data_IF_946979660990
#
_entry.id   IF_946979660990
#
_cell.length_a   1.000
_cell.length_b   1.000
_cell.length_c   1.000
_cell.angle_alpha   90.00
_cell.angle_beta   90.00
_cell.angle_gamma   90.00
#
_symmetry.space_group_name_H-M   'P 1'
#
loop_
_entity.id
_entity.type
_entity.pdbx_description
1 polymer ?
#
# COMPACT_ATOMS: atom_id res chain seq x y z
N UNK A 1 5.18 -46.18 4.08
CA UNK A 1 5.83 -45.43 3.60
C UNK A 1 4.71 -44.75 3.38
N UNK A 2 4.39 -43.59 4.62
CA UNK A 2 3.09 -42.75 4.21
C UNK A 2 3.72 -41.09 4.43
N UNK A 3 3.19 -41.01 2.95
CA UNK A 3 3.28 -39.65 2.74
C UNK A 3 2.06 -38.47 3.63
N UNK A 4 3.25 -37.60 4.98
CA UNK A 4 2.56 -36.96 5.50
C UNK A 4 2.88 -35.91 5.07
N UNK A 5 2.10 -35.87 3.99
CA UNK A 5 1.82 -34.38 3.20
C UNK A 5 0.89 -33.49 4.38
N UNK A 6 2.11 -32.81 5.34
CA UNK A 6 1.38 -31.24 6.37
C UNK A 6 1.00 -30.47 5.33
N UNK A 7 -0.14 -30.38 4.96
CA UNK A 7 -0.49 -28.90 5.10
C UNK A 7 -0.69 -28.11 6.06
N UNK A 8 0.30 -27.38 5.73
CA UNK A 8 -0.20 -26.30 6.63
C UNK A 8 -0.95 -25.58 6.37
N UNK A 9 -1.93 -25.53 6.78
CA UNK A 9 -2.93 -24.52 6.93
C UNK A 9 -2.13 -23.32 7.55
N UNK A 10 -2.36 -22.67 6.96
CA UNK A 10 -1.88 -20.90 7.13
C UNK A 10 -3.16 -20.26 7.82
N UNK A 11 -2.97 -20.31 9.48
CA UNK A 11 -3.91 -19.79 10.14
C UNK A 11 -3.87 -18.63 9.19
N UNK A 12 -5.29 -18.38 9.10
CA UNK A 12 -5.94 -16.59 8.53
C UNK A 12 -6.64 -16.67 9.82
N UNK A 13 -6.47 -15.41 10.59
CA UNK A 13 -7.30 -14.88 11.46
C UNK A 13 -8.42 -13.68 10.92
N UNK A 14 -9.17 -14.00 11.57
CA UNK A 14 -10.55 -12.63 10.69
C UNK A 14 -10.80 -11.53 11.52
N UNK A 15 -11.08 -10.82 11.20
CA UNK A 15 -12.05 -9.90 12.17
C UNK A 15 -12.61 -9.13 11.45
N UNK A 16 -13.76 -8.33 11.77
CA UNK A 16 -15.10 -7.48 11.39
C UNK A 16 -14.88 -6.42 12.24
N UNK A 17 -14.69 -5.04 11.77
CA UNK A 17 -15.14 -3.91 11.69
C UNK A 17 -16.49 -3.37 11.20
N UNK A 18 -17.48 -2.93 11.56
CA UNK A 18 -18.96 -2.71 10.62
C UNK A 18 -18.80 -3.75 9.97
N UNK A 19 -18.74 -3.12 8.81
CA UNK A 19 -18.82 -3.91 7.27
C UNK A 19 -18.00 -4.61 6.89
N UNK A 20 -16.91 -3.99 7.44
CA UNK A 20 -15.33 -4.11 6.80
C UNK A 20 -14.83 -5.83 7.36
N UNK A 21 -14.71 -6.64 7.03
CA UNK A 21 -13.90 -7.89 7.04
C UNK A 21 -12.83 -8.00 6.85
N UNK A 22 -11.84 -8.05 7.57
CA UNK A 22 -10.05 -7.97 7.40
C UNK A 22 -9.89 -9.37 7.98
N UNK A 23 -8.63 -9.95 6.80
CA UNK A 23 -7.98 -11.31 7.07
C UNK A 23 -6.72 -11.07 7.14
N UNK A 24 -6.08 -11.36 8.44
CA UNK A 24 -4.23 -11.49 8.29
C UNK A 24 -3.76 -12.72 8.27
N UNK A 25 -3.29 -12.59 7.27
CA UNK A 25 -1.94 -13.69 6.76
C UNK A 25 -0.66 -13.14 7.08
N UNK A 26 0.23 -14.46 6.98
CA UNK A 26 1.28 -14.84 7.45
C UNK A 26 2.15 -14.72 6.06
N UNK A 27 3.43 -14.12 5.82
CA UNK A 27 4.54 -13.77 4.78
C UNK A 27 3.94 -13.83 3.61
N UNK A 28 2.61 -14.31 3.21
CA UNK A 28 1.68 -14.22 1.59
C UNK A 28 0.43 -14.06 1.62
N UNK A 29 -0.06 -14.29 0.36
CA UNK A 29 -1.23 -13.94 0.77
C UNK A 29 -1.39 -15.80 -0.44
N UNK A 30 -3.06 -16.12 0.21
CA UNK A 30 -3.34 -17.68 -0.27
C UNK A 30 -3.47 -17.82 -1.36
N UNK A 31 -3.25 -19.03 -2.57
CA UNK A 31 -2.72 -19.24 -3.83
C UNK A 31 -4.30 -18.82 -4.32
N UNK A 32 -5.53 -19.39 -3.56
CA UNK A 32 -6.69 -19.27 -3.99
C UNK A 32 -7.46 -17.76 -3.99
N UNK A 33 -6.86 -16.38 -3.56
CA UNK A 33 -7.48 -15.40 -3.72
C UNK A 33 -7.36 -15.10 -4.93
N UNK A 34 -8.15 -14.30 -5.53
CA UNK A 34 -8.57 -13.82 -7.01
C UNK A 34 -8.52 -12.40 -6.74
N UNK A 35 -8.26 -11.11 -7.43
CA UNK A 35 -7.90 -10.15 -7.16
C UNK A 35 -9.19 -8.91 -8.24
N UNK A 36 -9.81 -8.23 -8.11
CA UNK A 36 -10.50 -7.37 -8.51
C UNK A 36 -9.52 -6.69 -10.21
N UNK A 37 -9.92 -5.94 -10.64
CA UNK A 37 -9.13 -5.01 -11.72
C UNK A 37 -8.34 -3.69 -11.08
N UNK A 38 -8.90 -3.61 -9.61
CA UNK A 38 -8.37 -2.62 -8.96
C UNK A 38 -8.24 -2.83 -7.46
N UNK A 39 -6.61 -2.53 -6.80
CA UNK A 39 -7.06 -2.60 -5.18
C UNK A 39 -6.20 -1.67 -4.82
N UNK A 40 -6.29 -1.08 -3.51
CA UNK A 40 -5.55 -0.47 -2.94
C UNK A 40 -4.96 -1.37 -1.88
N UNK A 41 -3.67 -0.44 -1.82
CA UNK A 41 -2.77 -0.89 -0.70
C UNK A 41 -1.71 0.12 -0.02
N UNK A 42 -1.11 -0.36 1.23
CA UNK A 42 -0.45 0.70 1.83
C UNK A 42 0.77 -0.07 2.20
N UNK A 43 1.63 0.34 3.48
CA UNK A 43 2.78 -0.61 3.86
C UNK A 43 3.25 0.38 5.43
N UNK A 44 3.15 -0.70 6.24
CA UNK A 44 4.00 -0.40 7.54
C UNK A 44 4.98 -1.00 7.89
N UNK A 45 6.32 -0.51 8.37
CA UNK A 45 7.65 -0.67 8.70
C UNK A 45 8.28 -0.24 9.86
N UNK A 46 9.55 -0.56 10.47
CA UNK A 46 9.72 -0.46 11.79
C UNK A 46 10.34 1.37 12.17
N UNK A 47 10.23 2.05 10.33
CA UNK A 47 10.30 3.21 10.48
C UNK A 47 10.48 3.64 9.01
N UNK A 48 11.09 4.97 8.32
CA UNK A 48 11.18 5.77 7.57
C UNK A 48 12.42 5.40 6.55
N UNK A 49 13.32 4.94 7.15
CA UNK A 49 14.48 4.47 6.61
C UNK A 49 14.63 3.26 5.54
N UNK A 50 14.80 3.46 4.63
CA UNK A 50 14.97 2.86 3.34
C UNK A 50 16.23 1.93 3.14
N UNK A 51 16.80 1.74 4.16
CA UNK A 51 18.50 1.76 4.28
C UNK A 51 18.21 0.53 5.66
N UNK A 52 17.92 0.97 6.59
CA UNK A 52 17.66 0.61 8.12
C UNK A 52 16.18 -0.28 8.44
N UNK A 53 15.27 0.57 7.71
CA UNK A 53 13.83 0.07 8.36
C UNK A 53 13.25 -1.22 7.30
N UNK A 54 12.91 -1.98 7.94
CA UNK A 54 11.70 -3.19 7.28
C UNK A 54 10.48 -3.08 6.88
N UNK A 55 10.14 -3.78 6.07
CA UNK A 55 8.70 -3.77 6.06
C UNK A 55 8.06 -4.77 6.64
N UNK A 56 7.05 -4.65 7.92
CA UNK A 56 6.14 -5.63 8.59
C UNK A 56 4.58 -6.03 8.27
N UNK A 57 3.96 -4.83 8.37
CA UNK A 57 2.78 -5.27 7.34
C UNK A 57 2.48 -5.05 6.39
N UNK A 58 1.77 -5.51 5.08
CA UNK A 58 1.21 -5.04 4.07
C UNK A 58 -0.39 -4.95 4.23
N UNK A 59 -1.01 -3.60 3.88
CA UNK A 59 -2.43 -3.74 3.49
C UNK A 59 -2.67 -3.71 2.09
N UNK A 60 -3.96 -4.71 1.98
CA UNK A 60 -4.75 -4.91 0.30
C UNK A 60 -5.82 -4.64 0.83
N UNK A 61 -6.74 -3.98 0.50
CA UNK A 61 -8.23 -3.78 -0.11
C UNK A 61 -8.75 -4.06 -1.43
N UNK A 62 -9.54 -5.15 -1.89
CA UNK A 62 -10.17 -5.53 -2.41
C UNK A 62 -11.24 -4.87 -3.03
N UNK A 63 -11.62 -4.29 -1.54
CA UNK A 63 -13.25 -3.41 -1.92
C UNK A 63 -13.30 -2.73 -0.50
N UNK A 64 -14.30 -1.85 -0.14
CA UNK A 64 -14.64 -0.87 1.49
C UNK A 64 -15.18 -1.73 2.21
N UNK A 65 -15.35 -3.54 2.01
CA UNK A 65 -15.86 -4.63 3.01
C UNK A 65 -14.49 -5.18 2.76
N UNK A 66 -13.70 -5.41 2.33
CA UNK A 66 -12.82 -6.77 2.04
C UNK A 66 -10.92 -5.82 2.32
N UNK A 67 -10.60 -6.83 3.56
CA UNK A 67 -8.99 -6.18 3.75
C UNK A 67 -8.28 -7.09 3.68
N UNK A 68 -7.28 -7.52 3.08
CA UNK A 68 -6.05 -8.71 3.55
C UNK A 68 -4.95 -7.81 4.20
N UNK A 69 -5.01 -8.21 5.16
CA UNK A 69 -3.31 -7.62 6.00
C UNK A 69 -1.93 -9.04 6.45
N UNK A 70 -1.17 -8.59 5.69
CA UNK A 70 0.43 -9.59 5.46
C UNK A 70 0.99 -9.25 6.41
N UNK A 71 0.95 -9.91 7.64
CA UNK A 71 2.19 -9.46 8.66
C UNK A 71 3.43 -10.09 8.24
N UNK A 72 4.15 -9.43 8.15
CA UNK A 72 5.66 -10.13 7.62
C UNK A 72 7.04 -10.58 9.11
N UNK A 73 7.36 -11.61 9.10
CA UNK A 73 8.34 -12.06 10.09
C UNK A 73 9.65 -11.36 10.06
N UNK A 74 10.37 -11.33 11.23
CA UNK A 74 11.48 -10.57 11.10
C UNK A 74 12.86 -11.42 10.19
N UNK A 75 12.72 -10.86 9.01
CA UNK A 75 13.78 -11.29 8.36
C UNK A 75 15.24 -10.65 7.85
N UNK A 76 16.05 -11.10 7.62
CA UNK A 76 17.38 -10.84 7.02
C UNK A 76 17.16 -9.49 6.09
N UNK A 77 18.03 -8.30 6.44
CA UNK A 77 17.39 -7.15 5.56
C UNK A 77 17.98 -7.00 3.89
N UNK A 78 19.08 -8.04 4.05
CA UNK A 78 20.04 -8.71 2.74
C UNK A 78 19.39 -9.53 2.04
N UNK A 79 18.17 -10.18 2.67
CA UNK A 79 17.23 -11.41 1.85
C UNK A 79 15.69 -10.16 1.35
N UNK A 80 15.45 -11.26 0.68
CA UNK A 80 14.23 -10.97 -0.59
C UNK A 80 13.09 -11.74 0.13
N UNK A 81 11.95 -11.18 0.46
CA UNK A 81 10.82 -12.09 1.09
C UNK A 81 10.01 -12.82 0.09
N UNK A 82 9.94 -13.84 0.38
CA UNK A 82 9.94 -15.10 -0.58
C UNK A 82 8.47 -14.98 -1.10
N UNK A 83 7.87 -14.32 -1.08
CA UNK A 83 6.17 -13.88 -1.11
C UNK A 83 5.91 -14.14 -2.74
N UNK A 84 5.73 -15.25 -2.89
CA UNK A 84 5.36 -15.97 -4.74
C UNK A 84 4.15 -14.91 -4.72
N UNK A 85 2.90 -15.01 -4.47
CA UNK A 85 1.62 -14.36 -4.81
C UNK A 85 1.49 -13.31 -4.72
N UNK A 86 2.39 -12.48 -3.59
CA UNK A 86 2.65 -10.90 -3.23
C UNK A 86 3.38 -10.23 -4.67
N UNK A 87 4.48 -11.17 -4.94
CA UNK A 87 5.17 -10.54 -6.13
C UNK A 87 4.23 -10.72 -7.61
N UNK A 88 3.61 -11.84 -7.86
CA UNK A 88 3.27 -11.60 -8.91
C UNK A 88 1.88 -10.53 -9.01
N UNK A 89 1.21 -10.92 -7.68
CA UNK A 89 0.33 -9.74 -7.68
C UNK A 89 1.13 -8.69 -7.96
N UNK A 90 2.11 -7.74 -7.86
CA UNK A 90 3.02 -6.71 -7.76
C UNK A 90 2.90 -6.14 -9.54
N UNK A 91 3.69 -7.35 -9.91
CA UNK A 91 4.31 -7.66 -11.43
C UNK A 91 3.02 -7.49 -12.07
N UNK A 92 1.49 -7.83 -11.72
CA UNK A 92 0.49 -7.73 -12.31
C UNK A 92 0.37 -6.32 -13.37
N UNK A 93 0.38 -6.44 -14.28
CA UNK A 93 -0.01 -5.02 -14.99
C UNK A 93 -1.78 -4.80 -15.65
N UNK A 94 -2.54 -5.74 -15.61
CA UNK A 94 -3.95 -5.88 -15.73
C UNK A 94 -4.56 -5.10 -14.06
N UNK A 95 -3.83 -5.25 -13.29
CA UNK A 95 -4.40 -4.51 -11.56
C UNK A 95 -3.75 -3.41 -11.52
N UNK A 96 -4.62 -2.44 -11.24
CA UNK A 96 -4.54 -0.92 -11.14
C UNK A 96 -4.31 -1.36 -9.13
N UNK A 97 -3.12 -0.42 -9.17
CA UNK A 97 -2.66 -0.69 -7.32
C UNK A 97 -3.00 0.65 -7.13
N UNK A 98 -3.57 1.24 -6.05
CA UNK A 98 -4.15 2.45 -5.56
C UNK A 98 -3.61 2.73 -4.32
N UNK A 99 -2.49 3.67 -4.12
CA UNK A 99 -2.18 4.23 -3.29
C UNK A 99 -2.13 5.44 -2.70
N UNK A 100 -2.01 5.54 -1.24
CA UNK A 100 -1.53 6.95 -0.88
C UNK A 100 -0.06 7.49 -0.49
N UNK A 101 0.97 8.19 -1.20
CA UNK A 101 1.94 8.69 -1.05
C UNK A 101 2.87 7.60 -1.64
N UNK A 102 2.61 6.95 -3.27
CA UNK A 102 3.31 5.40 -3.48
C UNK A 102 4.53 5.53 -3.52
N UNK A 103 5.44 6.57 -3.50
CA UNK A 103 6.72 6.58 -3.67
C UNK A 103 7.58 5.95 -2.17
N UNK A 104 6.70 6.15 -0.96
CA UNK A 104 7.32 5.15 -0.06
C UNK A 104 7.30 3.76 -0.68
N UNK A 105 6.01 3.56 -0.64
CA UNK A 105 5.34 1.88 -0.26
C UNK A 105 6.26 1.53 -1.89
N UNK A 106 5.93 2.07 -2.57
CA UNK A 106 6.63 1.21 -3.55
C UNK A 106 8.63 1.13 -3.95
N UNK A 107 9.18 1.82 -3.29
CA UNK A 107 10.44 2.07 -2.87
C UNK A 107 10.26 0.71 -1.13
N UNK A 108 9.57 0.66 -0.79
CA UNK A 108 9.17 -0.74 0.40
C UNK A 108 9.33 -2.10 -0.18
N UNK A 109 8.44 -1.90 -1.36
CA UNK A 109 7.92 -3.26 -2.15
C UNK A 109 9.36 -3.28 -2.76
N UNK A 110 9.85 -2.84 -3.53
CA UNK A 110 11.02 -3.00 -4.28
C UNK A 110 12.23 -3.42 -3.37
N UNK A 111 12.54 -2.86 -2.43
CA UNK A 111 13.30 -3.58 -1.24
C UNK A 111 13.35 -4.60 -0.77
N UNK A 112 11.97 -4.90 -0.24
CA UNK A 112 11.34 -6.17 0.49
C UNK A 112 11.55 -7.38 -0.54
N UNK A 113 10.57 -7.22 -1.94
CA UNK A 113 10.47 -8.40 -2.73
C UNK A 113 11.52 -8.24 -3.76
N UNK A 114 12.04 -7.63 -4.30
CA UNK A 114 12.59 -6.67 -5.51
C UNK A 114 12.45 -6.95 -6.93
N UNK A 115 10.69 -6.63 -6.39
CA UNK A 115 10.05 -6.53 -7.88
C UNK A 115 9.61 -4.40 -7.97
N UNK A 116 9.58 -3.97 -9.35
CA UNK A 116 8.60 -3.01 -9.26
C UNK A 116 7.37 -3.19 -9.04
N UNK A 117 6.71 -2.58 -9.04
CA UNK A 117 5.15 -2.86 -8.94
C UNK A 117 4.88 -1.90 -10.03
N UNK A 118 3.92 -2.26 -11.00
CA UNK A 118 3.16 -2.12 -12.18
C UNK A 118 1.79 -1.83 -12.23
N UNK A 119 1.43 -0.45 -13.12
CA UNK A 119 0.23 0.25 -12.82
C UNK A 119 -0.44 0.66 -11.85
N UNK A 120 -0.07 1.58 -11.95
CA UNK A 120 0.08 2.21 -10.35
C UNK A 120 -1.00 3.70 -10.18
N UNK A 121 -1.91 4.14 -9.36
CA UNK A 121 -2.44 5.42 -8.78
C UNK A 121 -1.64 5.74 -7.70
N UNK A 122 -1.83 7.56 -7.65
CA UNK A 122 -0.94 7.96 -6.28
C UNK A 122 -2.03 8.59 -5.79
N UNK A 123 -3.07 8.77 -5.06
CA UNK A 123 -4.31 9.44 -4.55
C UNK A 123 -3.63 10.93 -4.42
N UNK A 124 -2.49 10.73 -3.54
CA UNK A 124 -1.43 12.50 -2.73
C UNK A 124 -0.71 12.72 -4.23
N UNK A 125 -0.36 12.30 -5.26
CA UNK A 125 -0.01 13.03 -6.50
C UNK A 125 -1.54 13.47 -6.71
N UNK A 126 -2.45 12.90 -7.54
CA UNK A 126 -2.92 13.60 -7.95
C UNK A 126 -4.45 14.40 -7.12
N UNK A 127 -3.88 14.79 -5.75
CA UNK A 127 -4.82 15.43 -4.97
C UNK A 127 -3.69 16.72 -5.28
N UNK A 128 -2.94 16.37 -5.73
CA UNK A 128 -2.04 17.73 -5.57
C UNK A 128 -2.17 18.50 -7.05
N UNK A 129 -2.37 17.60 -7.83
CA UNK A 129 -2.51 18.12 -9.23
C UNK A 129 -4.03 19.00 -9.78
N UNK A 130 -5.37 18.44 -8.57
CA UNK A 130 -6.51 19.29 -8.49
C UNK A 130 -6.85 19.59 -7.77
N UNK A 131 -6.41 19.83 -6.82
CA UNK A 131 -6.61 20.30 -5.04
C UNK A 131 -5.59 21.93 -5.05
N UNK A 132 -5.59 22.33 -5.79
CA UNK A 132 -4.10 23.58 -6.20
C UNK A 132 -4.64 25.01 -5.03
N UNK A 133 -5.98 24.63 -4.65
CA UNK A 133 -6.32 25.89 -3.53
C UNK A 133 -6.16 25.33 -1.99
N UNK A 134 -4.97 24.80 -1.44
CA UNK A 134 -5.12 23.91 -0.46
C UNK A 134 -3.34 22.64 -0.21
N UNK A 135 -2.75 22.88 1.15
CA UNK A 135 -1.57 22.30 0.89
C UNK A 135 -1.96 21.18 1.71
N UNK A 136 -3.32 20.67 1.95
CA UNK A 136 -3.81 19.61 2.59
C UNK A 136 -4.16 18.32 1.51
N UNK A 137 -3.03 17.29 1.67
CA UNK A 137 -3.16 16.15 0.71
C UNK A 137 -3.12 15.48 1.47
N UNK A 138 -2.52 15.12 2.61
CA UNK A 138 -2.83 13.77 3.33
C UNK A 138 -4.05 13.13 3.73
N UNK A 139 -3.61 11.72 3.57
CA UNK A 139 -5.31 10.86 3.44
C UNK A 139 -6.21 11.02 4.37
N UNK A 140 -5.86 11.42 5.87
CA UNK A 140 -6.85 12.29 6.55
C UNK A 140 -7.84 13.36 5.68
N UNK A 141 -7.15 14.27 5.57
CA UNK A 141 -7.55 15.34 5.08
C UNK A 141 -8.59 14.88 3.59
N UNK A 142 -8.14 14.23 2.80
CA UNK A 142 -8.62 13.97 1.58
C UNK A 142 -10.06 12.78 2.04
N UNK A 143 -9.74 11.97 2.86
CA UNK A 143 -11.13 11.31 3.24
C UNK A 143 -12.20 12.14 4.22
N UNK A 144 -11.59 13.32 4.83
CA UNK A 144 -12.88 14.22 5.69
C UNK A 144 -13.24 15.09 4.09
N UNK A 145 -12.57 15.41 3.58
CA UNK A 145 -12.93 16.43 2.41
C UNK A 145 -14.03 15.48 1.33
N UNK A 146 -13.24 14.80 0.65
CA UNK A 146 -14.41 14.18 -0.29
C UNK A 146 -14.90 13.24 -0.03
N UNK A 147 -14.87 12.38 1.50
CA UNK A 147 -15.88 11.61 1.89
C UNK A 147 -16.63 11.78 3.08
N UNK A 148 -16.32 12.47 3.52
CA UNK A 148 -16.87 12.97 4.55
C UNK A 148 -16.70 12.08 5.84
N UNK A 149 -15.50 11.56 5.78
CA UNK A 149 -14.79 10.74 6.85
C UNK A 149 -13.68 10.67 7.59
N UNK A 150 -13.95 10.71 8.71
CA UNK A 150 -12.82 10.89 9.73
C UNK A 150 -11.88 9.52 10.24
N UNK A 151 -10.62 10.07 9.91
CA UNK A 151 -9.63 8.51 10.37
C UNK A 151 -8.73 9.12 11.37
N UNK A 152 -8.90 7.95 12.18
CA UNK A 152 -7.90 8.40 13.34
C UNK A 152 -6.26 7.59 13.22
N UNK A 153 -5.72 8.48 13.39
CA UNK A 153 -3.82 8.48 13.60
C UNK A 153 -3.59 7.75 14.55
N UNK A 154 -3.80 7.82 15.85
CA UNK A 154 -3.16 7.13 17.37
C UNK A 154 -2.60 5.58 16.74
N UNK A 155 -2.45 5.39 15.92
CA UNK A 155 -1.48 4.04 15.64
C UNK A 155 -0.38 4.31 14.98
N UNK A 156 -0.21 5.27 13.77
CA UNK A 156 0.70 5.71 12.99
C UNK A 156 2.31 5.04 13.34
N UNK A 157 2.51 5.35 14.94
CA UNK A 157 3.68 5.31 15.08
C UNK A 157 3.77 4.28 16.09
N UNK A 158 2.77 2.78 15.94
CA UNK A 158 2.48 1.72 16.85
C UNK A 158 3.70 1.36 16.43
N UNK A 159 4.49 0.19 17.51
CA UNK A 159 5.08 -0.90 16.85
C UNK A 159 4.58 -2.20 15.93
N UNK A 160 5.20 -1.70 14.64
CA UNK A 160 4.31 -2.88 13.98
C UNK A 160 4.82 -3.85 13.49
N UNK A 161 6.49 -4.01 14.37
CA UNK A 161 7.75 -5.29 14.55
C UNK A 161 6.83 -6.41 15.61
N UNK A 162 5.67 -5.52 16.49
CA UNK A 162 5.18 -6.89 17.34
C UNK A 162 4.97 -8.01 17.01
N UNK A 163 5.17 -8.84 17.54
CA UNK A 163 4.86 -11.01 17.66
C UNK A 163 3.06 -10.49 16.75
N UNK A 164 2.67 -9.97 17.79
CA UNK A 164 1.15 -10.00 17.68
C UNK A 164 0.80 -8.94 17.57
N UNK A 165 -0.32 -8.21 16.33
CA UNK A 165 -1.03 -6.55 16.41
C UNK A 165 -2.40 -6.79 17.15
N UNK A 166 -2.08 -5.46 17.69
CA UNK A 166 -3.67 -5.47 18.56
C UNK A 166 -4.43 -5.28 17.45
N UNK A 167 -6.03 -5.35 17.92
CA UNK A 167 -7.12 -5.31 17.20
C UNK A 167 -7.11 -3.34 16.87
N UNK A 168 -7.07 -2.49 17.69
CA UNK A 168 -6.42 -1.35 17.11
C UNK A 168 -5.59 -1.12 16.29
N UNK A 169 -4.62 -1.69 16.02
CA UNK A 169 -3.59 -1.66 15.07
C UNK A 169 -4.64 -2.07 13.81
N UNK A 170 -4.70 -3.48 13.67
CA UNK A 170 -5.29 -3.96 12.72
C UNK A 170 -6.77 -3.28 11.65
N UNK A 171 -7.39 -2.61 13.16
CA UNK A 171 -8.30 -1.35 12.59
C UNK A 171 -7.81 -0.48 11.98
N UNK A 172 -6.74 -0.06 12.27
CA UNK A 172 -6.15 1.24 11.61
C UNK A 172 -5.75 0.95 10.58
N UNK A 173 -4.84 0.02 10.49
CA UNK A 173 -3.89 -0.42 9.12
C UNK A 173 -5.45 -0.98 7.87
N UNK A 174 -6.49 -1.21 8.58
CA UNK A 174 -7.38 -1.11 7.53
C UNK A 174 -8.29 -0.06 6.98
N UNK A 175 -8.24 0.58 7.78
CA UNK A 175 -8.43 1.90 7.46
C UNK A 175 -8.25 2.76 6.32
N UNK A 176 -6.81 2.58 6.42
CA UNK A 176 -5.87 3.34 5.50
C UNK A 176 -5.79 3.02 4.07
N UNK A 177 -6.53 1.93 3.40
CA UNK A 177 -6.86 1.10 2.57
C UNK A 177 -8.13 1.10 1.93
N UNK A 178 -9.21 0.83 2.76
CA UNK A 178 -10.83 0.50 2.60
C UNK A 178 -11.56 1.96 1.68
N UNK A 179 -10.34 3.35 2.18
CA UNK A 179 -11.12 4.20 1.18
C UNK A 179 -10.39 4.72 -0.14
N UNK A 180 -8.96 4.03 -0.23
CA UNK A 180 -8.80 4.60 -1.54
C UNK A 180 -9.00 4.67 -2.63
N UNK A 181 -9.81 3.34 -2.96
CA UNK A 181 -10.37 3.42 -4.45
C UNK A 181 -11.88 4.26 -4.46
N UNK A 182 -12.27 4.59 -3.39
CA UNK A 182 -13.28 5.84 -3.97
C UNK A 182 -12.95 7.00 -3.87
N UNK A 183 -11.96 7.42 -3.41
CA UNK A 183 -10.91 8.46 -3.58
C UNK A 183 -10.01 8.48 -4.69
N UNK A 184 -9.68 7.42 -5.01
CA UNK A 184 -9.26 7.45 -6.83
C UNK A 184 -10.32 7.63 -7.72
N UNK A 185 -11.62 7.52 -7.57
CA UNK A 185 -12.62 7.26 -8.86
C UNK A 185 -12.95 8.83 -8.57
N UNK A 186 -13.05 9.72 -7.58
CA UNK A 186 -13.19 11.09 -7.30
C UNK A 186 -12.01 12.17 -8.15
N UNK A 187 -10.97 11.73 -7.58
CA UNK A 187 -9.87 12.29 -7.62
C UNK A 187 -9.42 12.04 -9.30
N UNK A 188 -9.81 10.89 -10.24
CA UNK A 188 -9.37 10.26 -11.26
C UNK A 188 -10.38 11.53 -12.43
N UNK A 189 -11.67 11.81 -11.26
CA UNK A 189 -13.19 12.53 -12.26
C UNK A 189 -12.37 14.29 -12.25
N UNK A 190 -11.33 14.33 -11.03
CA UNK A 190 -11.20 15.58 -11.02
C UNK A 190 -9.91 15.79 -11.90
N UNK A 191 -9.43 15.02 -11.98
CA UNK A 191 -8.12 14.91 -13.29
C UNK A 191 -8.22 15.08 -14.54
N UNK A 192 -9.63 14.43 -14.63
CA UNK A 192 -10.36 14.51 -16.00
C UNK A 192 -10.67 15.98 -16.36
N UNK A 193 -11.53 16.53 -15.31
CA UNK A 193 -11.85 18.30 -15.78
C UNK A 193 -11.23 19.01 -15.72
N UNK A 194 -9.89 18.80 -14.92
CA UNK A 194 -8.97 19.85 -15.07
C UNK A 194 -8.36 19.88 -16.33
N UNK A 195 -8.23 18.62 -17.13
CA UNK A 195 -7.01 18.20 -18.40
C UNK A 195 -6.00 17.87 -17.59
N UNK A 196 -6.04 17.15 -16.59
CA UNK A 196 -4.83 16.53 -16.12
C UNK A 196 -4.23 15.08 -16.15
N UNK A 197 -5.13 14.77 -16.55
CA UNK A 197 -5.36 13.28 -16.34
C UNK A 197 -3.95 12.73 -17.08
N UNK A 198 -3.70 12.97 -17.87
CA UNK A 198 -2.71 12.53 -19.03
C UNK A 198 -1.46 12.61 -18.50
N UNK A 199 -1.05 13.91 -17.73
CA UNK A 199 -0.04 14.20 -16.87
C UNK A 199 0.26 13.57 -15.80
N UNK A 200 -0.68 13.02 -15.20
CA UNK A 200 -1.13 12.13 -13.63
C UNK A 200 -0.80 11.20 -14.55
N UNK A 201 -0.94 10.41 -15.75
CA UNK A 201 -0.15 9.26 -16.13
C UNK A 201 1.24 9.06 -16.41
N UNK A 202 1.83 10.06 -16.47
CA UNK A 202 3.17 10.43 -16.59
C UNK A 202 4.17 9.96 -15.09
N UNK A 203 3.32 11.11 -14.55
CA UNK A 203 3.93 10.96 -13.15
C UNK A 203 3.87 9.65 -12.38
N UNK A 204 2.64 9.29 -12.91
CA UNK A 204 2.56 7.57 -11.72
C UNK A 204 3.46 6.87 -12.50
N UNK A 205 4.28 7.07 -14.03
CA UNK A 205 4.76 6.00 -14.44
C UNK A 205 6.35 6.40 -14.10
N UNK A 206 6.75 7.46 -13.59
CA UNK A 206 7.78 8.36 -13.08
C UNK A 206 8.00 7.85 -11.96
N UNK A 207 7.33 7.37 -10.97
CA UNK A 207 7.48 6.93 -9.86
C UNK A 207 8.30 5.55 -9.69
N UNK A 208 8.43 4.69 -10.39
CA UNK A 208 9.81 3.97 -10.66
C UNK A 208 10.97 4.26 -10.44
N UNK A 209 11.34 5.22 -11.34
CA UNK A 209 12.07 5.56 -11.91
C UNK A 209 12.93 6.79 -10.68
N UNK A 210 11.49 7.56 -9.72
CA UNK A 210 12.15 7.96 -8.50
C UNK A 210 11.88 6.80 -7.73
N UNK A 211 12.01 6.27 -7.34
CA UNK A 211 12.29 5.41 -6.16
C UNK A 211 13.56 4.71 -6.63
N UNK A 212 14.17 4.56 -7.61
CA UNK A 212 15.69 4.38 -8.25
C UNK A 212 16.86 5.44 -7.42
N UNK A 213 16.03 7.03 -7.88
CA UNK A 213 16.70 8.09 -7.49
C UNK A 213 16.83 7.79 -5.57
N UNK A 214 15.71 7.63 -4.92
CA UNK A 214 15.80 7.26 -3.71
C UNK A 214 17.01 6.39 -3.48
N UNK A 215 16.83 4.99 -3.67
CA UNK A 215 17.87 4.02 -3.25
C UNK A 215 19.85 4.31 -3.92
N UNK A 216 19.57 5.42 -4.99
CA UNK A 216 20.94 5.66 -4.96
C UNK A 216 21.46 7.42 -4.60
N UNK A 217 20.54 7.83 -3.43
CA UNK A 217 20.81 8.45 -2.79
C UNK A 217 20.67 9.72 -2.97
N UNK A 218 19.57 10.12 -3.61
CA UNK A 218 18.69 11.64 -4.47
C UNK A 218 17.37 11.59 -3.57
N UNK A 219 16.97 10.61 -2.64
CA UNK A 219 15.57 10.86 -1.67
C UNK A 219 15.41 12.30 -1.15
N UNK A 220 16.64 13.10 -0.59
CA UNK A 220 16.25 14.27 -0.36
C UNK A 220 16.88 15.53 -1.21
N UNK A 221 17.10 15.21 -2.42
CA UNK A 221 17.48 16.07 -3.72
C UNK A 221 16.22 15.99 -4.57
N UNK A 222 15.97 17.45 -5.19
CA UNK A 222 15.18 17.64 -6.53
C UNK A 222 16.67 17.57 -7.52
N UNK A 223 16.40 16.48 -8.54
CA UNK A 223 17.79 16.65 -9.50
C UNK A 223 17.11 17.52 -10.63
N UNK A 224 15.82 17.98 -10.36
CA UNK A 224 15.67 19.47 -11.18
C UNK A 224 15.71 20.58 -10.94
N UNK A 225 16.31 20.80 -9.81
CA UNK A 225 16.46 22.30 -8.91
C UNK A 225 17.11 22.98 -9.67
N UNK A 226 17.35 23.75 -9.17
CA UNK A 226 18.41 24.57 -10.02
C UNK A 226 19.70 25.19 -8.89
#
# INVERSE_FOLDING_TARGET
>A
LSNIITNIIQEMKTFNFGDTKVYLHKNDLPDSLKFPEEIAVDSETTGLSLVRDRLCLLQIATSRNECHLIKFEKIDLKKKIPAKNLINLFKNEKILKVFHYARFDLAVIKKAFGVDCQNIFCTKIASKLVRTYTDRHGLKDLCKELLDKDLNKTQQSSDWSAKELSSNQIKYASNDVIFLIELKKILESMLKREDRYELSQKLFTFLSTRVELDFLGWNDIDIFSH
#
